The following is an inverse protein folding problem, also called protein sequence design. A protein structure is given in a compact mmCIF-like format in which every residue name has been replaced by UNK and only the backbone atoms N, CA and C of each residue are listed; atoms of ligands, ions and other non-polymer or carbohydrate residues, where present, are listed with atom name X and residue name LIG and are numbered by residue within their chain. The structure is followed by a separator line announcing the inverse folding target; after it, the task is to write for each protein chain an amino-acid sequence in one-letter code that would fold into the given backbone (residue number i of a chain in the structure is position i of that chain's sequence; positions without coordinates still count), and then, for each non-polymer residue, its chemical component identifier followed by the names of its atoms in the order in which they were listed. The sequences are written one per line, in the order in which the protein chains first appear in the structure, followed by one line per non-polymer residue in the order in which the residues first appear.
data_IF_241894069581
#
_entry.id   IF_241894069581
#
_cell.length_a   1.000
_cell.length_b   1.000
_cell.length_c   1.000
_cell.angle_alpha   90.00
_cell.angle_beta   90.00
_cell.angle_gamma   90.00
#
_symmetry.space_group_name_H-M   'P 1'
#
loop_
_entity.id
_entity.type
_entity.pdbx_description
1 polymer ?
#
# COMPACT_ATOMS: atom_id res chain seq x y z
N UNK A 1 16.78 17.72 35.30
CA UNK A 1 15.69 16.87 34.70
C UNK A 1 15.97 15.39 34.13
N UNK A 2 17.24 15.04 34.10
CA UNK A 2 18.02 14.28 33.71
C UNK A 2 17.99 13.07 34.12
N UNK A 3 18.30 13.00 35.68
CA UNK A 3 18.85 11.87 36.74
C UNK A 3 17.16 11.20 37.21
N UNK A 4 16.17 12.00 37.11
CA UNK A 4 15.04 11.52 37.33
C UNK A 4 14.35 10.13 35.90
N UNK A 5 14.58 10.59 34.92
CA UNK A 5 14.63 9.87 33.74
C UNK A 5 15.11 8.60 33.93
N UNK A 6 16.61 9.01 34.00
CA UNK A 6 17.77 7.61 34.22
C UNK A 6 17.09 6.94 35.56
N UNK A 7 16.78 7.40 36.87
CA UNK A 7 16.13 6.36 37.66
C UNK A 7 15.15 5.65 37.16
N UNK A 8 13.82 6.35 36.66
CA UNK A 8 12.77 6.24 35.98
C UNK A 8 13.02 4.39 34.86
N UNK A 9 14.06 5.06 34.16
CA UNK A 9 13.98 3.66 33.38
C UNK A 9 14.37 2.81 34.24
N UNK A 10 15.78 2.66 34.89
CA UNK A 10 16.64 1.86 35.19
C UNK A 10 15.26 1.19 36.28
N UNK A 11 14.50 1.58 36.73
CA UNK A 11 13.56 0.85 37.65
C UNK A 11 12.94 0.27 36.72
N UNK A 12 12.56 0.57 36.01
CA UNK A 12 11.40 -0.23 34.49
C UNK A 12 12.34 -1.09 34.00
N UNK A 13 13.36 -1.31 34.04
CA UNK A 13 14.21 -2.77 33.27
C UNK A 13 14.37 -3.39 34.59
N UNK A 14 14.76 -3.02 35.28
CA UNK A 14 15.05 -3.71 36.90
C UNK A 14 13.70 -4.60 37.01
N UNK A 15 12.26 -3.92 36.69
CA UNK A 15 11.25 -4.97 36.93
C UNK A 15 10.89 -5.97 35.60
N UNK A 16 11.30 -5.47 34.96
CA UNK A 16 11.07 -6.35 33.55
C UNK A 16 12.60 -7.84 33.48
N UNK A 17 13.68 -7.01 34.17
CA UNK A 17 14.42 -8.41 33.95
C UNK A 17 14.17 -9.80 34.35
N UNK A 18 12.61 -9.92 35.19
CA UNK A 18 12.25 -11.08 34.82
C UNK A 18 12.26 -11.80 33.71
N UNK A 19 13.39 -12.74 33.35
CA UNK A 19 13.80 -13.56 32.01
C UNK A 19 12.52 -13.93 31.81
N UNK A 20 11.86 -14.06 30.46
CA UNK A 20 10.78 -14.48 30.34
C UNK A 20 10.80 -15.80 30.21
N UNK A 21 10.12 -16.69 30.93
CA UNK A 21 10.21 -18.01 30.82
C UNK A 21 10.15 -18.76 29.30
N UNK A 22 11.01 -19.99 28.92
CA UNK A 22 11.21 -20.12 27.86
C UNK A 22 9.71 -20.73 26.77
N UNK A 23 8.79 -20.91 27.76
CA UNK A 23 7.08 -20.80 27.62
C UNK A 23 6.06 -19.68 26.73
N UNK A 24 6.95 -18.29 26.76
CA UNK A 24 6.57 -17.15 26.80
C UNK A 24 7.14 -16.86 25.06
N UNK A 25 7.77 -17.77 24.30
CA UNK A 25 8.45 -17.70 23.27
C UNK A 25 7.49 -18.44 22.06
N UNK A 26 6.80 -18.98 22.60
CA UNK A 26 5.36 -20.05 21.90
C UNK A 26 4.53 -18.79 21.62
N UNK A 27 4.43 -18.07 20.81
CA UNK A 27 3.54 -17.01 20.06
C UNK A 27 2.36 -17.23 20.28
N UNK A 28 1.85 -16.89 21.53
CA UNK A 28 0.43 -17.01 22.01
C UNK A 28 -0.39 -16.72 20.38
N UNK A 29 -2.24 -16.58 20.45
CA UNK A 29 -2.67 -16.44 19.71
C UNK A 29 -2.27 -15.01 18.78
N UNK A 30 -1.79 -13.88 20.16
CA UNK A 30 -2.10 -12.76 19.19
C UNK A 30 -0.57 -12.65 18.66
N UNK A 31 0.71 -13.08 18.17
CA UNK A 31 1.38 -13.42 17.65
C UNK A 31 0.74 -13.78 15.79
N UNK A 32 0.18 -14.86 16.08
CA UNK A 32 -1.16 -15.07 14.83
C UNK A 32 -1.97 -13.82 14.75
N UNK A 33 -2.92 -13.70 15.32
CA UNK A 33 -3.06 -12.27 14.82
C UNK A 33 -2.33 -10.67 14.13
N UNK A 34 -1.23 -10.41 14.53
CA UNK A 34 -0.74 -9.59 14.25
C UNK A 34 -0.05 -10.33 12.67
N UNK A 35 0.40 -11.52 12.80
CA UNK A 35 1.18 -12.01 11.30
C UNK A 35 0.05 -11.84 10.28
N UNK A 36 -1.34 -12.08 10.66
CA UNK A 36 -2.57 -11.89 10.05
C UNK A 36 -2.77 -10.60 9.46
N UNK A 37 -3.18 -10.00 10.03
CA UNK A 37 -2.95 -8.67 9.81
C UNK A 37 -1.74 -8.48 9.21
N UNK A 38 -0.74 -8.46 9.19
CA UNK A 38 0.50 -7.93 8.34
C UNK A 38 0.17 -8.54 6.98
N UNK A 39 -0.01 -9.48 6.67
CA UNK A 39 -0.48 -10.36 5.36
C UNK A 39 -1.61 -9.52 4.26
N UNK A 40 -2.86 -9.29 5.46
CA UNK A 40 -4.35 -8.15 5.16
C UNK A 40 -4.03 -7.21 4.48
N UNK A 41 -2.73 -6.75 5.53
CA UNK A 41 -2.21 -5.24 5.56
C UNK A 41 -1.90 -4.92 3.39
N UNK A 42 -0.50 -6.36 3.66
CA UNK A 42 0.14 -6.46 2.81
C UNK A 42 -1.01 -6.41 1.05
N UNK A 43 -1.64 -7.29 1.44
CA UNK A 43 -2.65 -7.86 0.49
C UNK A 43 -3.35 -6.66 0.13
N UNK A 44 -3.92 -5.76 1.01
CA UNK A 44 -4.88 -4.37 0.60
C UNK A 44 -3.65 -3.83 -0.48
N UNK A 45 -2.60 -2.95 0.48
CA UNK A 45 -2.13 -2.51 -0.36
C UNK A 45 -1.59 -2.99 -1.99
N UNK A 46 -1.30 -4.18 -1.87
CA UNK A 46 -1.20 -5.07 -3.27
C UNK A 46 -2.22 -4.97 -4.49
N UNK A 47 -3.30 -5.15 -3.96
CA UNK A 47 -4.68 -4.92 -4.42
C UNK A 47 -5.28 -3.30 -4.45
N UNK A 48 -4.73 -2.72 -4.16
CA UNK A 48 -4.71 -0.85 -4.79
C UNK A 48 -4.17 -1.09 -5.86
N UNK A 49 -2.84 -0.96 -5.59
CA UNK A 49 -1.43 -0.89 -6.67
C UNK A 49 -2.42 -1.31 -7.98
N UNK A 50 -2.37 -3.00 -8.24
CA UNK A 50 -2.71 -3.96 -9.17
C UNK A 50 -3.53 -3.21 -9.62
N UNK A 51 -4.70 -2.94 -9.05
CA UNK A 51 -5.76 -2.05 -9.77
C UNK A 51 -6.18 -0.56 -10.32
N UNK A 52 -4.90 0.03 -10.07
CA UNK A 52 -5.09 1.47 -10.58
C UNK A 52 -3.67 0.36 -11.87
N UNK A 53 -2.85 -0.17 -11.90
CA UNK A 53 -2.24 -0.45 -13.25
C UNK A 53 -3.23 -1.03 -14.28
N UNK A 54 -4.19 -1.64 -13.65
CA UNK A 54 -5.13 -2.68 -14.76
C UNK A 54 -6.11 -1.61 -15.09
N UNK A 55 -6.28 -0.60 -14.24
CA UNK A 55 -7.06 0.60 -15.18
C UNK A 55 -6.21 1.06 -16.20
N UNK A 56 -5.61 1.74 -15.76
CA UNK A 56 -4.18 2.20 -16.52
C UNK A 56 -4.25 1.37 -18.14
N UNK A 57 -3.83 -0.25 -17.43
CA UNK A 57 -3.97 -1.29 -18.80
C UNK A 57 -5.12 -0.92 -19.89
N UNK A 58 -5.89 -1.60 -19.24
CA UNK A 58 -7.88 -1.48 -19.25
C UNK A 58 -7.51 0.15 -20.41
N UNK A 59 -7.66 1.00 -20.23
CA UNK A 59 -7.42 2.42 -20.93
C UNK A 59 -6.59 2.37 -22.42
N UNK A 60 -5.59 1.74 -21.66
CA UNK A 60 -4.54 1.94 -23.05
C UNK A 60 -5.20 0.56 -23.63
N UNK A 61 -5.40 -0.50 -23.41
CA UNK A 61 -6.31 -1.62 -24.15
C UNK A 61 -7.29 -1.14 -25.30
N UNK A 62 -7.81 -0.28 -24.77
CA UNK A 62 -9.41 0.15 -24.38
C UNK A 62 -9.13 1.27 -25.99
N UNK A 63 -7.88 1.56 -26.68
CA UNK A 63 -7.82 2.26 -27.87
C UNK A 63 -7.70 4.07 -27.41
N UNK A 64 -8.37 4.76 -26.15
CA UNK A 64 -8.49 5.86 -25.69
C UNK A 64 -7.37 7.05 -26.07
N UNK A 65 -6.35 6.41 -26.81
CA UNK A 65 -4.76 6.90 -27.10
C UNK A 65 -4.92 6.98 -28.47
N UNK A 66 -5.98 6.47 -28.97
CA UNK A 66 -6.19 6.49 -30.62
C UNK A 66 -7.60 7.41 -30.99
N UNK A 67 -6.41 8.58 -31.02
CA UNK A 67 -7.27 9.29 -32.25
C UNK A 67 -8.14 10.59 -31.85
N UNK A 68 -8.13 11.84 -31.88
CA UNK A 68 -8.63 12.96 -32.11
C UNK A 68 -9.15 12.70 -33.59
N UNK A 69 -10.52 12.21 -34.45
CA UNK A 69 -10.91 12.06 -34.92
C UNK A 69 -10.50 13.00 -35.94
N UNK A 70 -9.44 12.83 -36.96
CA UNK A 70 -9.22 13.66 -37.79
C UNK A 70 -10.38 14.25 -38.62
N UNK A 71 -10.94 15.82 -37.84
CA UNK A 71 -11.83 16.58 -38.68
C UNK A 71 -11.34 16.82 -40.61
N UNK A 72 -11.53 15.88 -41.15
CA UNK A 72 -11.06 15.49 -42.33
C UNK A 72 -12.08 15.24 -43.56
N UNK A 73 -13.50 16.25 -43.70
CA UNK A 73 -14.55 15.67 -44.44
C UNK A 73 -15.18 16.98 -44.07
N UNK A 74 -14.81 18.18 -45.11
CA UNK A 74 -15.70 18.91 -46.03
C UNK A 74 -14.47 19.58 -47.21
N UNK A 75 -14.16 18.86 -47.73
CA UNK A 75 -13.59 19.25 -49.37
C UNK A 75 -14.90 19.02 -50.06
N UNK A 76 -16.05 20.01 -50.46
CA UNK A 76 -16.52 20.10 -51.59
C UNK A 76 -15.93 20.89 -52.40
N UNK A 77 -15.42 20.31 -53.50
CA UNK A 77 -14.85 21.35 -54.47
C UNK A 77 -16.08 22.09 -54.96
N UNK A 78 -15.73 23.35 -55.16
CA UNK A 78 -16.23 24.33 -55.86
C UNK A 78 -14.97 24.55 -57.13
N UNK A 79 -15.26 23.99 -58.20
CA UNK A 79 -14.67 24.64 -59.26
C UNK A 79 -15.95 25.02 -60.24
N UNK A 80 -16.52 26.23 -59.97
CA UNK A 80 -17.24 26.63 -61.08
C UNK A 80 -17.19 28.69 -60.50
N UNK A 81 -16.48 28.97 -61.37
CA UNK A 81 -16.54 30.28 -62.28
C UNK A 81 -15.20 30.68 -61.90
#
# INVERSE_FOLDING_TARGET
MHALTSTVVTALVRAEEKAPKADDVVAGWIGFAVFMFLIVSVAVIGWSLTRHLRKADRAKSEGRFGDPVATESQVPTDSDS
#
